data_IF_937820106985
#
_entry.id   IF_937820106985
#
_cell.length_a   1.000
_cell.length_b   1.000
_cell.length_c   1.000
_cell.angle_alpha   90.00
_cell.angle_beta   90.00
_cell.angle_gamma   90.00
#
_symmetry.space_group_name_H-M   'P 1'
#
loop_
_entity.id
_entity.type
_entity.pdbx_description
1 polymer ?
#
# COMPACT_ATOMS: atom_id res chain seq x y z
N UNK A 1 -10.52 -48.01 -19.25
CA UNK A 1 -9.62 -47.98 -17.85
C UNK A 1 -10.00 -47.30 -16.71
N UNK A 2 -10.57 -47.33 -15.54
CA UNK A 2 -10.88 -46.51 -14.49
C UNK A 2 -9.87 -45.54 -14.19
N UNK A 3 -10.24 -44.04 -14.19
CA UNK A 3 -9.66 -42.91 -14.03
C UNK A 3 -9.81 -42.32 -12.68
N UNK A 4 -8.58 -42.73 -11.79
CA UNK A 4 -7.83 -42.46 -10.67
C UNK A 4 -8.11 -40.68 -10.71
N UNK A 5 -9.11 -40.14 -9.83
CA UNK A 5 -9.47 -39.09 -9.75
C UNK A 5 -8.35 -38.15 -9.04
N UNK A 6 -7.82 -37.08 -9.50
CA UNK A 6 -6.49 -35.98 -8.97
C UNK A 6 -7.03 -35.01 -8.76
N UNK A 7 -6.85 -33.73 -7.50
CA UNK A 7 -7.14 -32.33 -8.19
C UNK A 7 -6.42 -31.73 -9.25
N UNK A 8 -7.02 -30.46 -9.74
CA UNK A 8 -6.32 -30.21 -10.93
C UNK A 8 -4.69 -29.34 -10.30
N UNK A 9 -3.66 -29.46 -11.29
CA UNK A 9 -2.53 -29.19 -10.83
C UNK A 9 -2.75 -27.37 -10.79
N UNK A 10 -2.36 -27.06 -9.92
CA UNK A 10 -2.31 -25.50 -9.92
C UNK A 10 -3.60 -24.57 -9.84
N UNK A 11 -3.72 -23.25 -8.99
CA UNK A 11 -5.32 -22.86 -9.19
C UNK A 11 -5.30 -21.61 -10.37
N UNK A 12 -6.43 -21.58 -11.15
CA UNK A 12 -6.62 -21.05 -12.04
C UNK A 12 -6.78 -19.74 -12.26
N UNK A 13 -7.10 -18.92 -10.39
CA UNK A 13 -7.15 -17.83 -10.31
C UNK A 13 -5.66 -17.30 -10.59
N UNK A 14 -4.54 -17.59 -10.77
CA UNK A 14 -3.47 -16.47 -11.22
C UNK A 14 -2.97 -16.60 -12.50
N UNK A 15 -4.20 -17.11 -13.49
CA UNK A 15 -4.00 -17.01 -14.84
C UNK A 15 -4.45 -15.60 -15.69
N UNK A 16 -3.94 -15.22 -16.71
CA UNK A 16 -3.09 -15.45 -16.80
C UNK A 16 -1.65 -15.26 -16.47
N UNK A 17 -0.45 -16.43 -16.48
CA UNK A 17 0.78 -15.57 -15.38
C UNK A 17 1.65 -14.82 -16.47
N UNK A 18 1.43 -13.99 -16.23
CA UNK A 18 2.46 -13.24 -17.33
C UNK A 18 3.11 -11.89 -16.77
N UNK A 19 4.09 -11.60 -16.60
CA UNK A 19 4.76 -10.63 -15.62
C UNK A 19 4.05 -9.48 -15.61
N UNK A 20 4.27 -9.18 -14.18
CA UNK A 20 3.37 -7.57 -13.91
C UNK A 20 3.77 -6.53 -14.30
N UNK A 21 2.65 -5.19 -14.67
CA UNK A 21 3.28 -4.94 -15.71
C UNK A 21 3.61 -3.30 -14.79
N UNK A 22 3.88 -3.66 -13.51
CA UNK A 22 4.73 -2.50 -12.73
C UNK A 22 5.11 -3.51 -11.63
N UNK A 23 6.19 -3.54 -11.10
CA UNK A 23 7.20 -3.90 -9.82
C UNK A 23 6.53 -3.48 -8.47
N UNK A 24 6.31 -2.22 -8.34
CA UNK A 24 5.33 -1.53 -7.28
C UNK A 24 4.20 -2.35 -7.28
N UNK A 25 3.86 -3.48 -6.23
CA UNK A 25 2.34 -3.90 -6.09
C UNK A 25 1.20 -2.74 -6.07
N UNK A 26 0.06 -2.90 -6.53
CA UNK A 26 -1.30 -1.78 -6.34
C UNK A 26 -1.92 -3.19 -5.40
N UNK A 27 -2.80 -2.41 -4.45
CA UNK A 27 -3.78 -2.70 -3.70
C UNK A 27 -5.16 -2.11 -4.74
N UNK A 28 -6.14 -3.47 -4.48
CA UNK A 28 -7.44 -3.17 -4.83
C UNK A 28 -8.60 -3.32 -4.11
N UNK A 29 -7.84 -3.11 -2.91
CA UNK A 29 -8.88 -3.24 -1.70
C UNK A 29 -8.51 -2.63 -0.12
N UNK A 30 -9.42 -2.05 0.66
CA UNK A 30 -8.61 -1.05 1.50
C UNK A 30 -9.55 -1.64 2.86
N UNK A 31 -8.87 -1.51 3.65
CA UNK A 31 -9.67 -1.70 4.87
C UNK A 31 -10.77 -1.07 5.31
N UNK A 32 -11.88 -1.69 5.80
CA UNK A 32 -13.26 -0.46 6.26
C UNK A 32 -12.26 0.37 7.99
N UNK A 33 -12.54 1.59 7.99
CA UNK A 33 -12.31 2.10 9.17
C UNK A 33 -13.02 3.11 9.71
N UNK A 34 -13.66 2.21 10.96
CA UNK A 34 -14.25 2.54 12.01
C UNK A 34 -13.74 3.87 12.87
N UNK A 35 -12.94 4.22 13.27
CA UNK A 35 -12.27 5.20 13.95
C UNK A 35 -11.03 6.44 13.23
N UNK A 36 -11.57 7.43 13.23
CA UNK A 36 -10.95 8.63 12.70
C UNK A 36 -10.21 8.59 11.11
N UNK A 37 -9.92 9.28 11.00
CA UNK A 37 -8.86 9.35 9.65
C UNK A 37 -7.59 9.14 9.56
N UNK A 38 -7.35 7.17 9.40
CA UNK A 38 -6.37 6.78 9.29
C UNK A 38 -5.20 6.34 7.98
N UNK A 39 -3.80 6.49 8.33
CA UNK A 39 -3.14 5.64 7.12
C UNK A 39 -3.30 4.62 6.95
N UNK A 40 -3.56 3.60 5.89
CA UNK A 40 -4.20 2.28 6.11
C UNK A 40 -3.01 1.38 5.29
N UNK A 41 -1.85 2.10 5.05
CA UNK A 41 -0.59 1.48 3.84
C UNK A 41 0.34 1.68 4.23
N UNK A 42 1.83 0.90 4.10
CA UNK A 42 3.03 1.54 4.19
C UNK A 42 4.11 0.69 3.48
N UNK A 43 4.86 1.17 2.72
CA UNK A 43 5.89 0.42 2.23
C UNK A 43 7.06 0.40 2.93
N UNK A 44 8.21 -0.94 2.29
CA UNK A 44 9.43 -1.35 2.57
C UNK A 44 10.15 -2.02 1.83
N UNK A 45 11.24 -2.32 2.06
CA UNK A 45 12.39 -2.88 1.03
C UNK A 45 13.11 -4.15 2.02
N UNK A 46 12.70 -5.19 1.38
CA UNK A 46 13.18 -6.83 1.93
C UNK A 46 14.76 -7.37 1.94
N UNK A 47 15.12 -6.99 3.16
CA UNK A 47 16.70 -6.66 3.09
C UNK A 47 16.70 -8.70 3.61
N UNK A 48 16.07 -9.17 4.08
CA UNK A 48 16.25 -11.00 4.01
C UNK A 48 15.41 -11.25 5.16
N UNK A 49 16.14 -12.51 5.31
CA UNK A 49 15.03 -13.60 6.72
C UNK A 49 16.17 -13.67 7.62
N UNK A 50 15.01 -14.40 8.85
CA UNK A 50 16.19 -15.01 10.00
C UNK A 50 15.52 -15.46 11.02
N UNK A 51 15.65 -15.87 11.96
CA UNK A 51 14.46 -16.77 12.91
C UNK A 51 14.92 -15.82 14.26
N UNK A 52 13.72 -15.86 14.97
CA UNK A 52 13.51 -15.16 16.43
C UNK A 52 12.96 -16.25 17.11
N UNK A 53 13.71 -15.86 18.68
CA UNK A 53 12.95 -17.06 19.34
C UNK A 53 11.74 -16.03 20.11
N UNK A 54 10.79 -16.68 20.01
CA UNK A 54 9.73 -15.74 20.87
C UNK A 54 8.65 -16.58 21.69
N UNK A 55 7.81 -16.05 22.40
CA UNK A 55 7.55 -16.91 23.78
C UNK A 55 5.64 -16.64 23.27
N UNK A 56 5.14 -18.25 23.09
CA UNK A 56 3.93 -18.14 22.42
C UNK A 56 2.91 -18.26 23.27
N UNK A 57 2.29 -16.52 23.29
CA UNK A 57 1.35 -16.13 24.35
C UNK A 57 -0.97 -16.67 23.67
N UNK A 58 -0.51 -17.46 22.74
CA UNK A 58 -2.07 -18.20 22.31
C UNK A 58 -2.43 -19.48 23.67
N UNK A 59 -3.12 -18.74 24.07
CA UNK A 59 -3.98 -19.71 25.36
C UNK A 59 -4.23 -21.38 24.84
N UNK A 60 -4.41 -21.50 23.66
CA UNK A 60 -5.46 -22.84 23.56
C UNK A 60 -3.60 -23.69 22.23
N UNK A 61 -2.71 -23.02 23.10
CA UNK A 61 -1.88 -23.70 22.30
C UNK A 61 -1.31 -24.65 23.28
N UNK A 62 -0.28 -25.98 22.40
CA UNK A 62 0.30 -26.59 23.47
C UNK A 62 1.73 -26.00 24.33
N UNK A 63 2.08 -25.46 23.72
CA UNK A 63 3.45 -24.50 23.81
C UNK A 63 3.04 -23.17 24.50
N UNK A 64 2.15 -22.85 24.84
CA UNK A 64 1.38 -21.90 25.46
C UNK A 64 2.21 -21.72 26.62
N UNK A 65 3.52 -20.31 27.18
CA UNK A 65 4.17 -19.96 27.95
C UNK A 65 5.33 -20.60 27.45
N UNK A 66 6.00 -21.11 26.45
CA UNK A 66 7.43 -21.86 25.99
C UNK A 66 7.60 -20.66 25.09
N UNK A 67 9.05 -20.96 25.13
CA UNK A 67 9.89 -20.05 23.78
C UNK A 67 9.84 -21.00 22.18
N UNK A 68 9.45 -20.45 21.22
CA UNK A 68 9.47 -21.21 20.49
C UNK A 68 10.29 -20.18 19.38
N UNK A 69 10.84 -21.17 18.43
CA UNK A 69 11.57 -20.39 17.29
C UNK A 69 10.66 -20.09 15.61
N UNK A 70 10.64 -19.22 15.10
CA UNK A 70 9.68 -18.53 14.67
C UNK A 70 10.64 -17.65 12.78
N UNK A 71 10.52 -18.35 11.91
CA UNK A 71 10.97 -17.64 10.70
C UNK A 71 10.46 -16.25 10.49
N UNK A 72 11.15 -15.39 10.28
CA UNK A 72 11.01 -14.01 10.03
C UNK A 72 11.59 -13.29 9.09
N UNK A 73 10.92 -12.50 8.19
CA UNK A 73 11.47 -11.40 7.01
C UNK A 73 11.87 -10.08 7.87
N UNK A 74 12.89 -9.51 7.51
CA UNK A 74 13.22 -8.51 7.51
C UNK A 74 13.27 -7.38 6.90
N UNK A 75 12.05 -6.28 7.09
CA UNK A 75 11.71 -5.05 6.06
C UNK A 75 12.44 -4.32 6.15
N UNK A 76 13.67 -3.42 5.57
CA UNK A 76 14.19 -1.63 5.78
C UNK A 76 12.73 -0.94 5.93
N UNK A 77 12.18 -0.38 6.30
CA UNK A 77 11.18 0.57 6.42
C UNK A 77 11.59 2.13 6.69
N UNK A 78 12.18 2.84 5.87
CA UNK A 78 12.69 4.32 6.08
C UNK A 78 10.95 4.95 6.01
N UNK A 79 11.23 5.91 6.70
CA UNK A 79 10.20 7.08 6.81
C UNK A 79 9.81 7.61 5.18
N UNK A 80 8.81 7.21 5.29
CA UNK A 80 7.60 7.88 3.59
C UNK A 80 7.35 9.14 3.69
N UNK A 81 7.50 9.88 2.64
CA UNK A 81 6.48 11.15 2.30
C UNK A 81 5.56 11.41 1.41
N UNK A 82 4.47 12.35 1.62
CA UNK A 82 3.14 12.41 1.03
C UNK A 82 3.96 13.26 -0.07
N UNK A 83 3.24 13.11 -1.04
CA UNK A 83 3.61 14.40 -2.16
C UNK A 83 1.93 14.97 -2.01
N UNK A 84 0.84 14.15 -2.50
CA UNK A 84 -0.45 14.69 -2.40
C UNK A 84 -1.40 14.50 -1.80
N UNK A 85 -2.54 14.91 -1.63
CA UNK A 85 -4.21 14.32 -1.33
C UNK A 85 -4.65 14.61 -2.83
N UNK A 86 -5.14 12.93 -2.93
CA UNK A 86 -6.15 12.82 -4.56
C UNK A 86 -7.70 12.28 -3.44
N UNK A 87 -8.64 12.89 -4.12
CA UNK A 87 -10.09 13.08 -4.08
C UNK A 87 -10.59 12.47 -4.97
N UNK A 88 -11.95 11.34 -4.60
CA UNK A 88 -12.70 10.74 -5.60
C UNK A 88 -13.88 11.04 -5.49
N UNK A 89 -14.38 11.08 -6.38
CA UNK A 89 -16.00 11.23 -6.39
C UNK A 89 -16.36 10.13 -6.80
N UNK A 90 -17.97 9.78 -7.00
CA UNK A 90 -18.78 8.83 -7.28
C UNK A 90 -19.68 9.54 -8.29
N UNK A 91 -19.12 8.44 -9.68
CA UNK A 91 -19.86 8.76 -11.07
C UNK A 91 -20.70 7.90 -11.46
N UNK A 92 -22.03 7.89 -12.65
CA UNK A 92 -22.26 7.02 -12.73
C UNK A 92 -22.03 5.67 -13.39
N UNK A 93 -20.57 5.85 -13.43
CA UNK A 93 -19.59 4.59 -14.21
C UNK A 93 -18.43 4.34 -12.48
N UNK A 94 -18.74 4.92 -11.10
CA UNK A 94 -17.54 4.18 -10.82
C UNK A 94 -16.98 5.54 -9.93
N UNK A 95 -16.03 5.26 -9.20
CA UNK A 95 -15.08 6.12 -8.37
C UNK A 95 -14.02 6.80 -9.58
N UNK A 96 -14.20 8.21 -9.67
CA UNK A 96 -13.34 9.13 -10.82
C UNK A 96 -12.68 9.70 -9.59
N UNK A 97 -11.23 10.18 -10.26
CA UNK A 97 -10.47 11.38 -9.56
C UNK A 97 -11.05 13.05 -9.76
N UNK A 98 -11.58 13.34 -9.01
CA UNK A 98 -12.18 14.55 -8.68
C UNK A 98 -11.12 16.09 -8.86
N UNK A 99 -9.88 15.44 -8.20
CA UNK A 99 -8.37 16.54 -8.26
C UNK A 99 -7.73 16.10 -7.27
N UNK A 100 -6.50 16.64 -7.43
CA UNK A 100 -5.31 16.66 -6.23
C UNK A 100 -4.84 17.70 -5.81
N UNK A 101 -4.66 17.59 -4.39
CA UNK A 101 -3.57 18.80 -3.86
C UNK A 101 -2.42 18.57 -3.10
N UNK A 102 -1.60 19.01 -4.41
CA UNK A 102 -0.17 18.73 -3.93
C UNK A 102 0.48 19.33 -2.87
N UNK A 103 1.43 18.92 -1.77
CA UNK A 103 2.37 19.44 -1.42
C UNK A 103 3.13 20.86 -1.97
N UNK A 104 3.20 22.00 -0.99
CA UNK A 104 3.72 23.12 -1.22
C UNK A 104 5.36 23.17 -1.72
N UNK A 105 5.88 21.90 -0.54
CA UNK A 105 7.49 21.60 -0.66
C UNK A 105 7.47 20.32 -0.84
N UNK A 106 8.15 19.83 -1.87
CA UNK A 106 8.30 18.17 -2.59
C UNK A 106 9.75 17.60 -2.70
N UNK A 107 9.96 16.68 -2.49
CA UNK A 107 11.59 16.56 -2.46
C UNK A 107 12.54 16.22 -3.75
N UNK A 108 12.85 17.11 -4.02
CA UNK A 108 13.83 16.84 -5.47
C UNK A 108 13.86 15.75 -6.09
N UNK A 109 14.17 14.56 -5.54
CA UNK A 109 14.00 13.39 -5.69
C UNK A 109 12.94 12.74 -6.34
N UNK A 110 11.46 13.24 -6.06
CA UNK A 110 10.34 13.00 -6.90
C UNK A 110 10.66 13.04 -8.33
N UNK A 111 11.22 14.34 -8.46
CA UNK A 111 11.30 14.93 -9.60
C UNK A 111 12.13 14.10 -10.99
N UNK A 112 12.87 13.02 -10.21
CA UNK A 112 13.65 11.75 -11.57
C UNK A 112 12.77 11.05 -12.03
N UNK A 113 11.65 10.95 -10.52
CA UNK A 113 10.77 10.27 -11.50
C UNK A 113 9.21 10.40 -12.43
N UNK A 114 8.99 11.42 -11.73
CA UNK A 114 7.60 12.38 -12.05
C UNK A 114 8.05 14.01 -12.30
N UNK A 115 7.14 14.36 -13.15
CA UNK A 115 7.08 16.28 -13.24
C UNK A 115 6.51 16.57 -11.88
N UNK A 116 7.45 17.34 -11.51
CA UNK A 116 6.41 17.80 -10.20
C UNK A 116 6.21 19.42 -10.28
N UNK A 117 4.56 19.45 -10.05
CA UNK A 117 4.12 20.89 -10.22
C UNK A 117 5.22 21.88 -9.52
N UNK A 118 5.97 23.27 -9.84
CA UNK A 118 6.53 23.77 -9.38
C UNK A 118 5.85 25.22 -8.91
N UNK A 119 4.44 25.56 -9.90
CA UNK A 119 3.82 27.05 -9.24
C UNK A 119 2.32 26.46 -8.99
N UNK A 120 2.31 25.60 -7.82
CA UNK A 120 1.04 24.60 -7.29
C UNK A 120 0.68 25.99 -5.94
N UNK A 121 -0.76 26.34 -6.03
CA UNK A 121 -1.03 26.94 -5.13
C UNK A 121 -2.49 25.80 -4.16
N UNK A 122 -1.98 25.20 -3.11
CA UNK A 122 -2.83 24.53 -2.57
C UNK A 122 -4.62 24.68 -2.29
N UNK A 123 -4.38 26.32 -1.58
CA UNK A 123 -5.56 26.54 -0.93
C UNK A 123 -6.44 27.10 -2.25
N UNK A 124 -6.07 27.34 -3.49
CA UNK A 124 -7.15 27.15 -4.79
C UNK A 124 -7.22 26.22 -4.83
N UNK A 125 -6.64 24.50 -4.94
CA UNK A 125 -7.07 23.53 -4.86
C UNK A 125 -8.14 22.80 -4.38
N UNK A 126 -7.43 23.32 -2.82
CA UNK A 126 -9.18 23.24 -1.49
C UNK A 126 -9.94 23.18 -2.04
N UNK A 127 -10.53 24.96 -2.26
CA UNK A 127 -11.88 25.71 -2.41
C UNK A 127 -12.40 25.31 -3.68
N UNK A 128 -11.30 24.57 -4.85
CA UNK A 128 -11.88 24.06 -5.91
C UNK A 128 -12.64 22.31 -5.58
N UNK A 129 -11.83 21.69 -5.18
CA UNK A 129 -12.32 20.81 -4.80
C UNK A 129 -13.49 20.26 -3.63
N UNK A 130 -13.70 21.75 -2.76
CA UNK A 130 -14.76 21.85 -2.10
C UNK A 130 -16.00 21.97 -2.69
N UNK A 131 -16.05 22.19 -3.27
CA UNK A 131 -17.14 21.97 -4.37
C UNK A 131 -17.91 20.64 -4.72
N UNK A 132 -17.39 19.54 -5.08
CA UNK A 132 -17.30 18.37 -5.56
C UNK A 132 -17.76 17.68 -4.18
N UNK A 133 -18.36 16.28 -4.64
CA UNK A 133 -18.87 15.43 -3.78
C UNK A 133 -18.32 14.95 -3.31
N UNK A 134 -17.29 14.23 -2.49
CA UNK A 134 -16.05 13.66 -2.21
C UNK A 134 -16.87 12.49 -1.27
N UNK A 135 -16.43 11.30 -1.95
CA UNK A 135 -16.77 10.05 -1.57
C UNK A 135 -14.93 8.95 -0.98
N UNK A 136 -14.43 9.38 -1.77
CA UNK A 136 -12.97 8.30 -1.08
C UNK A 136 -11.94 9.34 -1.00
N UNK A 137 -10.98 9.46 0.03
CA UNK A 137 -9.79 10.16 0.31
C UNK A 137 -8.56 9.34 -0.04
N UNK A 138 -7.71 9.33 -0.76
CA UNK A 138 -6.15 8.81 -1.02
C UNK A 138 -5.19 9.55 -1.10
N UNK A 139 -4.19 9.54 -0.42
CA UNK A 139 -2.82 10.11 -0.17
C UNK A 139 -1.62 9.52 -1.13
N UNK A 140 -0.78 10.52 -2.22
CA UNK A 140 -0.12 10.02 -2.75
C UNK A 140 1.39 9.87 -2.10
N UNK A 141 1.89 8.96 -2.03
CA UNK A 141 3.00 8.47 -0.97
C UNK A 141 3.58 7.73 -2.42
N UNK A 142 5.47 8.48 -1.81
CA UNK A 142 6.63 7.69 -2.37
C UNK A 142 7.88 7.62 -1.05
N UNK A 143 8.41 6.67 -1.41
CA UNK A 143 9.64 6.11 -0.34
C UNK A 143 10.50 6.78 -0.92
N UNK A 144 11.36 6.35 0.25
CA UNK A 144 13.02 7.46 0.35
C UNK A 144 14.20 6.48 0.21
N UNK A 145 14.72 5.89 -0.99
CA UNK A 145 15.09 4.76 -1.19
C UNK A 145 16.88 5.13 -0.65
N UNK A 146 17.17 6.28 -0.53
CA UNK A 146 18.71 6.44 -0.30
C UNK A 146 18.80 6.59 1.22
N UNK A 147 17.69 6.23 2.15
CA UNK A 147 17.89 6.23 3.39
C UNK A 147 17.94 4.66 3.69
N UNK A 148 17.49 3.70 2.79
CA UNK A 148 17.97 2.27 2.85
C UNK A 148 19.59 2.00 2.80
N UNK A 149 20.04 1.25 4.17
CA UNK A 149 21.60 1.45 4.20
C UNK A 149 21.83 -0.52 3.70
#
# INVERSE_FOLDING_TARGET
MPNKRRPRRGSKAYSPRKRAASQTPRLDSWPEISEGPKLQDFAGYKAGMTHALVVDFRSKSLTAGREIQIPVTVLEVPPMRVAAVRVYETTRYGLRTAGEVWASTVNNELGLRLPVPKNYDPEKAWEELGKSDIEDVRVLTYTQPKLVT
#
